data_IF_656854820773
#
_entry.id   IF_656854820773
#
_cell.length_a   1.000
_cell.length_b   1.000
_cell.length_c   1.000
_cell.angle_alpha   90.00
_cell.angle_beta   90.00
_cell.angle_gamma   90.00
#
_symmetry.space_group_name_H-M   'P 1'
#
loop_
_entity.id
_entity.type
_entity.pdbx_description
1 polymer ?
#
# COMPACT_ATOMS: atom_id res chain seq x y z
N UNK A 1 2.32 13.70 4.56
CA UNK A 1 2.80 13.05 5.59
C UNK A 1 2.32 13.48 6.91
N UNK A 2 1.12 13.60 7.28
CA UNK A 2 0.12 14.90 7.93
C UNK A 2 -0.61 14.17 8.98
N UNK A 3 -0.85 12.87 8.05
CA UNK A 3 -1.71 11.36 8.94
C UNK A 3 -1.10 10.98 10.33
N UNK A 4 0.54 10.87 10.15
CA UNK A 4 0.89 10.32 11.29
C UNK A 4 1.20 10.86 12.40
N UNK A 5 0.74 12.67 12.35
CA UNK A 5 0.81 13.31 13.53
C UNK A 5 -0.47 13.02 14.61
N UNK A 6 -1.46 12.20 14.22
CA UNK A 6 -2.50 12.65 14.39
C UNK A 6 -2.68 11.51 15.94
N UNK A 7 -4.10 11.62 16.94
CA UNK A 7 -3.20 11.32 17.98
C UNK A 7 -4.18 9.62 17.65
N UNK A 8 -3.68 8.54 18.28
CA UNK A 8 -4.27 7.50 18.13
C UNK A 8 -3.75 6.19 16.69
N UNK A 9 -3.37 7.01 15.61
CA UNK A 9 -2.36 6.60 14.83
C UNK A 9 -0.81 6.14 15.04
N UNK A 10 -0.75 4.73 14.85
CA UNK A 10 0.80 4.42 14.71
C UNK A 10 0.86 4.27 13.56
N UNK A 11 2.16 4.60 13.25
CA UNK A 11 3.19 4.09 12.11
C UNK A 11 3.63 2.91 12.12
N UNK A 12 3.20 1.52 11.02
CA UNK A 12 3.70 0.69 10.91
C UNK A 12 5.35 0.55 9.99
N UNK A 13 5.41 -0.14 8.91
CA UNK A 13 6.02 -0.15 7.51
C UNK A 13 5.46 1.01 6.72
N UNK A 14 6.86 1.61 6.56
CA UNK A 14 7.01 2.98 5.08
C UNK A 14 7.57 2.40 4.40
N UNK A 15 6.71 1.74 2.98
CA UNK A 15 7.11 2.04 1.71
C UNK A 15 7.66 2.42 0.73
N UNK A 16 8.67 3.01 0.76
CA UNK A 16 9.27 4.00 -0.42
C UNK A 16 9.01 3.48 -1.70
N UNK A 17 8.47 4.24 -2.60
CA UNK A 17 9.16 3.69 -4.45
C UNK A 17 9.49 2.99 -5.11
N UNK A 18 10.70 3.42 -4.04
CA UNK A 18 11.67 2.09 -4.53
C UNK A 18 12.13 1.23 -4.15
N UNK A 19 11.52 0.73 -3.13
CA UNK A 19 11.06 -0.50 -2.10
C UNK A 19 10.37 -1.36 -2.69
N UNK A 20 9.92 -1.24 -3.59
CA UNK A 20 8.59 -1.13 -4.85
C UNK A 20 8.60 -1.89 -6.18
N UNK A 21 9.30 -2.65 -6.45
CA UNK A 21 10.11 -2.61 -7.85
C UNK A 21 8.95 -3.71 -8.53
N UNK A 22 8.54 -2.78 -9.66
CA UNK A 22 7.85 -3.07 -10.44
C UNK A 22 8.20 -3.43 -12.24
N UNK A 23 7.80 -4.23 -12.19
CA UNK A 23 8.21 -4.38 -14.16
C UNK A 23 7.12 -3.05 -14.86
N UNK A 24 7.82 -2.43 -15.43
CA UNK A 24 6.34 -1.89 -16.47
C UNK A 24 5.88 -3.05 -17.44
N UNK A 25 5.01 -2.56 -16.99
CA UNK A 25 3.68 -3.15 -18.22
C UNK A 25 3.35 -2.89 -19.24
N UNK A 26 3.36 -3.91 -20.10
CA UNK A 26 3.13 -3.88 -21.95
C UNK A 26 2.28 -3.06 -21.91
N UNK A 27 0.92 -2.52 -21.36
CA UNK A 27 0.13 -1.57 -21.12
C UNK A 27 0.01 -0.86 -20.53
N UNK A 28 -0.66 0.29 -21.08
CA UNK A 28 -0.36 1.52 -20.06
C UNK A 28 -1.27 1.85 -18.77
N UNK A 29 -2.67 0.99 -19.19
CA UNK A 29 -3.57 1.26 -18.50
C UNK A 29 -4.37 -0.27 -18.03
N UNK A 30 -3.34 -0.86 -17.14
CA UNK A 30 -3.37 -1.67 -15.91
C UNK A 30 -4.57 -1.53 -15.41
N UNK A 31 -5.13 -2.80 -15.65
CA UNK A 31 -6.51 -3.21 -14.83
C UNK A 31 -6.32 -4.22 -14.16
N UNK A 32 -5.42 -4.75 -13.61
CA UNK A 32 -5.48 -5.46 -12.29
C UNK A 32 -4.38 -5.58 -11.36
N UNK A 33 -3.77 -6.20 -10.71
CA UNK A 33 -2.35 -6.38 -10.00
C UNK A 33 -1.57 -7.10 -10.85
N UNK A 34 -2.33 -8.31 -11.72
CA UNK A 34 -1.12 -9.14 -11.97
C UNK A 34 -0.40 -9.02 -13.16
N UNK A 35 -1.19 -7.60 -14.13
CA UNK A 35 -0.66 -7.16 -15.08
C UNK A 35 0.57 -6.54 -14.99
N UNK A 36 1.03 -6.39 -13.46
CA UNK A 36 2.43 -5.82 -13.10
C UNK A 36 3.28 -6.82 -12.79
N UNK A 37 4.04 -6.87 -12.90
CA UNK A 37 5.44 -8.32 -12.32
C UNK A 37 6.33 -7.19 -11.64
N UNK A 38 7.57 -8.32 -11.07
CA UNK A 38 7.84 -7.98 -9.95
C UNK A 38 7.35 -7.88 -8.55
N UNK A 39 8.46 -7.35 -7.53
CA UNK A 39 8.84 -8.03 -5.81
C UNK A 39 7.39 -7.39 -5.14
N UNK A 40 7.16 -6.34 -5.72
CA UNK A 40 6.42 -5.50 -5.21
C UNK A 40 5.26 -5.83 -4.14
N UNK A 41 4.43 -7.03 -4.41
CA UNK A 41 3.43 -7.73 -3.95
C UNK A 41 3.44 -8.38 -2.81
N UNK A 42 4.44 -8.67 -2.73
CA UNK A 42 5.52 -9.56 -1.43
C UNK A 42 6.02 -8.26 -0.59
N UNK A 43 6.47 -7.65 -0.89
CA UNK A 43 6.55 -6.60 -0.16
C UNK A 43 5.85 -5.61 0.71
N UNK A 44 4.74 -5.52 0.22
CA UNK A 44 3.33 -5.23 0.39
C UNK A 44 2.95 -6.32 1.61
N UNK A 45 2.84 -7.36 1.04
CA UNK A 45 2.53 -8.38 2.36
C UNK A 45 3.01 -9.03 2.98
N UNK A 46 4.48 -8.93 3.31
CA UNK A 46 5.86 -8.79 4.19
C UNK A 46 5.12 -8.28 5.12
N UNK A 47 5.51 -6.63 5.11
CA UNK A 47 5.15 -5.70 5.45
C UNK A 47 3.73 -5.64 6.19
N UNK A 48 2.56 -5.74 5.75
CA UNK A 48 1.38 -5.97 6.26
C UNK A 48 1.29 -6.67 7.27
N UNK A 49 1.43 -8.43 7.05
CA UNK A 49 1.84 -9.42 8.17
C UNK A 49 2.73 -8.61 9.27
N UNK A 50 3.58 -8.36 8.71
CA UNK A 50 4.77 -8.16 9.90
C UNK A 50 4.48 -6.92 10.54
N UNK A 51 3.10 -5.94 10.16
CA UNK A 51 2.33 -4.62 11.34
C UNK A 51 1.67 -5.41 12.21
N UNK A 52 0.63 -6.40 11.60
CA UNK A 52 -0.26 -6.59 11.91
C UNK A 52 0.22 -7.64 13.42
N UNK A 53 1.46 -8.82 13.25
CA UNK A 53 1.79 -8.95 14.05
C UNK A 53 2.43 -8.36 15.27
N UNK A 54 2.70 -6.91 15.07
CA UNK A 54 3.80 -6.23 16.08
C UNK A 54 2.26 -5.60 16.90
N UNK A 55 1.19 -5.71 16.15
CA UNK A 55 0.13 -4.70 16.95
C UNK A 55 -0.95 -5.41 16.68
N UNK A 56 -1.45 -6.85 18.06
CA UNK A 56 -2.29 -7.49 18.21
C UNK A 56 -3.43 -6.60 18.52
N UNK A 57 -4.75 -7.05 18.23
CA UNK A 57 -6.27 -5.92 18.26
C UNK A 57 -6.01 -4.76 17.67
N UNK A 58 -5.04 -4.01 16.57
CA UNK A 58 -5.25 -2.95 15.90
C UNK A 58 -5.85 -3.14 14.84
N UNK A 59 -6.08 -2.08 13.99
CA UNK A 59 -6.42 -2.03 12.73
C UNK A 59 -5.68 -1.67 11.63
N UNK A 60 -5.13 -2.85 11.22
CA UNK A 60 -3.84 -2.12 10.18
C UNK A 60 -4.65 -1.59 8.64
N UNK A 61 -4.07 -0.26 8.86
CA UNK A 61 -4.37 0.33 7.52
C UNK A 61 -3.48 0.98 6.21
N UNK A 62 -3.87 0.88 5.07
CA UNK A 62 -3.03 0.81 4.12
C UNK A 62 -3.02 2.44 4.14
N UNK A 63 -1.75 3.10 4.08
CA UNK A 63 -1.85 4.71 2.97
C UNK A 63 -0.93 5.29 1.97
N UNK A 64 -2.04 5.13 1.00
CA UNK A 64 -1.09 5.64 -0.40
C UNK A 64 -0.64 6.79 -0.55
N UNK A 65 0.74 7.26 -0.26
CA UNK A 65 0.90 8.93 -1.03
C UNK A 65 0.97 9.03 -2.38
N UNK A 66 -0.33 10.02 -2.73
CA UNK A 66 -0.82 9.60 -4.58
C UNK A 66 0.69 10.31 -5.18
N UNK A 67 1.23 11.25 -4.44
CA UNK A 67 2.09 12.21 -5.40
C UNK A 67 3.38 11.28 -5.80
N UNK A 68 3.77 10.05 -4.74
CA UNK A 68 4.84 9.06 -4.93
C UNK A 68 4.79 8.12 -5.71
N UNK A 69 3.77 7.88 -6.33
CA UNK A 69 3.39 6.78 -7.79
C UNK A 69 3.24 7.53 -9.19
N UNK A 70 3.83 6.72 -9.96
CA UNK A 70 3.32 6.68 -11.26
C UNK A 70 1.53 6.14 -11.39
N UNK A 71 1.16 6.58 -12.27
CA UNK A 71 -0.53 6.34 -12.14
C UNK A 71 -0.90 4.87 -12.83
N UNK A 72 0.03 4.19 -13.39
CA UNK A 72 -0.38 3.11 -13.67
C UNK A 72 0.22 2.01 -11.99
N UNK A 73 1.14 2.63 -11.73
CA UNK A 73 1.94 1.49 -10.39
C UNK A 73 0.60 1.87 -9.15
N UNK A 74 0.35 3.37 -8.89
CA UNK A 74 -0.86 3.56 -7.75
C UNK A 74 -2.12 2.27 -8.38
N UNK A 75 -2.64 2.13 -9.35
CA UNK A 75 -3.54 1.57 -10.13
C UNK A 75 -3.46 0.21 -9.51
N UNK A 76 -2.18 -0.33 -10.27
CA UNK A 76 -1.77 -2.31 -9.32
C UNK A 76 -1.60 -2.28 -8.22
N UNK A 77 -1.23 -1.13 -7.27
CA UNK A 77 -0.97 -0.81 -5.44
C UNK A 77 -2.34 -1.33 -5.13
N UNK A 78 -3.27 -0.13 -5.86
CA UNK A 78 -4.80 -0.26 -5.17
C UNK A 78 -5.62 -1.70 -5.68
N UNK A 79 -5.44 -1.91 -6.48
CA UNK A 79 -6.27 -3.12 -7.00
C UNK A 79 -5.53 -4.58 -6.11
N UNK A 80 -3.95 -4.98 -5.76
CA UNK A 80 -3.79 -5.77 -5.05
C UNK A 80 -4.02 -5.54 -3.86
N UNK A 81 -4.37 -4.46 -3.07
CA UNK A 81 -4.79 -4.04 -1.83
C UNK A 81 -6.08 -4.64 -1.57
N UNK A 82 -7.32 -4.21 -2.85
CA UNK A 82 -8.43 -4.70 -2.14
C UNK A 82 -8.52 -6.74 -2.56
N UNK A 83 -7.70 -7.11 -3.68
CA UNK A 83 -7.75 -8.58 -3.80
C UNK A 83 -7.30 -9.09 -2.85
N UNK A 84 -6.36 -8.43 -1.32
CA UNK A 84 -5.78 -8.86 -0.52
C UNK A 84 -6.84 -8.23 1.23
N UNK A 85 -8.00 -7.82 0.55
CA UNK A 85 -8.89 -7.00 1.71
C UNK A 85 -8.27 -6.55 2.42
N UNK A 86 -6.78 -5.72 2.27
CA UNK A 86 -6.53 -4.38 2.93
C UNK A 86 -7.25 -3.20 3.14
N UNK A 87 -7.43 -2.52 3.93
CA UNK A 87 -8.30 -1.29 4.02
C UNK A 87 -7.18 0.23 3.61
N UNK A 88 -8.02 0.55 2.17
CA UNK A 88 -7.23 1.50 2.05
C UNK A 88 -7.54 2.82 2.83
N UNK A 89 -7.31 3.10 3.49
CA UNK A 89 -7.72 5.22 4.36
C UNK A 89 -7.59 6.28 3.36
N UNK A 90 -8.80 6.81 3.79
CA UNK A 90 -8.49 8.25 3.39
C UNK A 90 -8.41 8.88 4.55
N UNK A 91 -8.09 10.28 4.68
CA UNK A 91 -7.69 11.55 5.44
C UNK A 91 -8.44 11.17 6.97
N UNK A 92 -10.06 10.94 6.37
CA UNK A 92 -10.70 11.21 7.54
C UNK A 92 -10.70 9.45 8.38
N UNK A 93 -10.41 8.64 7.92
CA UNK A 93 -10.28 7.58 8.58
C UNK A 93 -9.19 7.43 9.85
N UNK A 94 -8.63 8.79 9.83
CA UNK A 94 -7.29 9.07 10.92
C UNK A 94 -7.54 9.75 11.89
N UNK A 95 -8.85 9.80 12.25
CA UNK A 95 -9.27 10.61 12.97
C UNK A 95 -9.47 10.65 14.20
#
# INVERSE_FOLDING_TARGET
>A
MDIVIKDGVWVGHLLSGYSLPMDMPSQVNVKSSEEVAGMWKHSIKVSYEATKAAFPGGEVIAHLDHKSFKGWQKNAVTCFLQEQNIRIGKPSDFL
#
